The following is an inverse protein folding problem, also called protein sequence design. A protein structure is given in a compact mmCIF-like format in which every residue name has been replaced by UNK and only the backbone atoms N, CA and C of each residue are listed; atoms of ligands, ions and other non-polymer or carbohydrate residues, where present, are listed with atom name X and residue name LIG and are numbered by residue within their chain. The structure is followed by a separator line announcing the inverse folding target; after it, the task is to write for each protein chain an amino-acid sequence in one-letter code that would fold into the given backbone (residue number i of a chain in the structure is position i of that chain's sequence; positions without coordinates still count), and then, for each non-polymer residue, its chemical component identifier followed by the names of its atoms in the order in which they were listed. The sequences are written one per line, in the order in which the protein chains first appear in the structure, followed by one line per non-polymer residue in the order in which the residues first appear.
data_IF_757389050890
#
_entry.id   IF_757389050890
#
_cell.length_a   1.000
_cell.length_b   1.000
_cell.length_c   1.000
_cell.angle_alpha   90.00
_cell.angle_beta   90.00
_cell.angle_gamma   90.00
#
_symmetry.space_group_name_H-M   'P 1'
#
loop_
_entity.id
_entity.type
_entity.pdbx_description
1 polymer ?
#
# COMPACT_ATOMS: atom_id res chain seq x y z
N UNK A 1 -45.25 -14.87 -27.74
CA UNK A 1 -45.30 -14.05 -26.80
C UNK A 1 -44.30 -14.05 -25.39
N UNK A 2 -43.36 -13.78 -25.72
CA UNK A 2 -42.36 -14.27 -24.56
C UNK A 2 -42.25 -12.44 -23.84
N UNK A 3 -42.65 -12.47 -22.79
CA UNK A 3 -41.86 -10.71 -22.22
C UNK A 3 -40.80 -11.48 -21.42
N UNK A 4 -40.15 -10.74 -21.52
CA UNK A 4 -38.53 -10.44 -21.06
C UNK A 4 -38.77 -9.14 -20.51
N UNK A 5 -38.89 -10.04 -18.92
CA UNK A 5 -38.53 -9.27 -17.73
C UNK A 5 -37.44 -8.29 -17.42
N UNK A 6 -36.72 -7.27 -18.12
CA UNK A 6 -35.87 -6.46 -17.59
C UNK A 6 -36.19 -6.29 -15.92
N UNK A 7 -34.92 -7.17 -15.03
CA UNK A 7 -35.13 -6.04 -13.74
C UNK A 7 -33.81 -5.25 -13.78
N UNK A 8 -34.77 -4.21 -13.68
CA UNK A 8 -33.54 -2.97 -13.17
C UNK A 8 -32.80 -3.42 -11.55
N UNK A 9 -31.97 -3.75 -11.45
CA UNK A 9 -30.83 -3.30 -10.21
C UNK A 9 -30.73 -1.60 -10.78
N UNK A 10 -31.87 -0.85 -9.64
CA UNK A 10 -31.09 0.66 -9.77
C UNK A 10 -29.74 1.34 -8.96
N UNK A 11 -28.69 0.99 -9.27
CA UNK A 11 -27.43 1.55 -8.58
C UNK A 11 -27.31 2.80 -8.02
N UNK A 12 -27.60 2.41 -6.70
CA UNK A 12 -27.37 3.98 -6.06
C UNK A 12 -26.18 4.54 -5.64
N UNK A 13 -25.53 5.13 -6.15
CA UNK A 13 -24.47 5.62 -5.94
C UNK A 13 -24.56 6.58 -4.59
N UNK A 14 -24.33 6.29 -3.06
CA UNK A 14 -24.52 6.55 -2.17
C UNK A 14 -23.11 7.86 -1.74
N UNK A 15 -23.30 8.60 -1.77
CA UNK A 15 -22.80 9.63 -2.04
C UNK A 15 -22.86 10.03 -0.43
N UNK A 16 -21.89 10.04 0.93
CA UNK A 16 -21.62 10.32 2.01
C UNK A 16 -21.88 12.29 2.22
N UNK A 17 -22.78 12.12 3.03
CA UNK A 17 -23.02 13.73 3.63
C UNK A 17 -21.98 13.70 4.31
N UNK A 18 -21.04 15.38 4.60
CA UNK A 18 -20.36 15.75 5.42
C UNK A 18 -21.17 16.06 6.89
N UNK A 19 -21.79 15.18 7.82
CA UNK A 19 -22.04 15.56 9.26
C UNK A 19 -20.84 14.98 9.67
N UNK A 20 -20.15 15.44 11.37
CA UNK A 20 -19.20 14.87 11.98
C UNK A 20 -19.43 13.59 12.53
N UNK A 21 -18.81 12.98 11.83
CA UNK A 21 -18.80 11.62 12.00
C UNK A 21 -18.78 11.38 13.37
N UNK A 22 -20.00 10.24 14.05
CA UNK A 22 -19.62 10.16 15.53
C UNK A 22 -18.65 8.95 15.49
N UNK A 23 -17.46 8.39 14.78
CA UNK A 23 -16.39 7.94 15.33
C UNK A 23 -15.73 8.66 14.96
N UNK A 24 -15.20 9.78 15.25
CA UNK A 24 -13.99 10.44 14.89
C UNK A 24 -13.12 9.90 16.26
N UNK A 25 -11.94 10.55 15.51
CA UNK A 25 -10.67 10.06 16.83
C UNK A 25 -11.15 11.71 17.76
N UNK A 26 -11.27 11.65 19.16
CA UNK A 26 -11.37 12.62 20.11
C UNK A 26 -10.06 12.80 20.24
N UNK A 27 -9.90 14.30 20.52
CA UNK A 27 -8.22 14.68 21.12
C UNK A 27 -7.86 13.78 21.88
N UNK A 28 -8.32 13.47 22.84
CA UNK A 28 -7.32 12.07 23.78
C UNK A 28 -6.98 10.81 22.72
N UNK A 29 -7.95 9.91 22.12
CA UNK A 29 -7.86 9.50 21.24
C UNK A 29 -6.59 10.00 20.50
N UNK A 30 -6.34 10.62 19.62
CA UNK A 30 -5.55 11.31 19.17
C UNK A 30 -4.26 11.34 19.43
N UNK A 31 -4.34 12.25 20.82
CA UNK A 31 -3.04 11.89 21.11
C UNK A 31 -2.15 10.68 22.22
N UNK A 32 -2.94 9.93 22.69
CA UNK A 32 -2.72 8.68 23.19
C UNK A 32 -2.32 7.73 22.67
N UNK A 33 -2.37 7.69 20.59
CA UNK A 33 -2.55 6.77 20.05
C UNK A 33 -1.34 7.41 18.89
N UNK A 34 -0.99 8.26 18.99
CA UNK A 34 0.20 8.60 18.30
C UNK A 34 1.69 8.88 19.19
N UNK A 35 2.78 8.52 18.35
CA UNK A 35 3.05 8.05 17.18
C UNK A 35 2.67 6.77 16.79
N UNK A 36 2.49 6.33 15.69
CA UNK A 36 1.97 5.28 14.80
C UNK A 36 3.26 4.77 14.03
N UNK A 37 3.36 3.74 12.98
CA UNK A 37 3.74 3.55 12.31
C UNK A 37 3.26 3.52 10.87
N UNK A 38 3.61 4.42 10.29
CA UNK A 38 3.26 4.54 8.34
C UNK A 38 4.01 3.82 7.69
N UNK A 39 3.77 4.00 6.73
CA UNK A 39 4.14 3.63 5.33
C UNK A 39 5.51 4.54 5.01
N UNK A 40 5.68 5.65 5.44
CA UNK A 40 7.12 6.72 5.23
C UNK A 40 7.77 6.45 6.68
N UNK A 41 7.28 6.26 7.70
CA UNK A 41 8.14 6.60 9.16
C UNK A 41 7.11 6.85 10.14
N UNK A 42 7.23 6.72 11.60
CA UNK A 42 6.27 7.39 12.22
C UNK A 42 5.40 8.48 11.96
N UNK A 43 4.16 8.59 11.97
CA UNK A 43 3.37 9.89 12.11
C UNK A 43 2.03 10.16 12.65
N UNK A 44 1.73 11.13 12.81
CA UNK A 44 0.55 11.38 13.42
C UNK A 44 -0.66 11.25 12.92
N UNK A 45 -2.19 11.69 13.07
CA UNK A 45 -3.29 11.93 12.44
C UNK A 45 -3.70 12.67 11.73
N UNK A 46 -2.61 14.31 11.98
CA UNK A 46 -2.80 14.85 11.57
C UNK A 46 -1.92 15.43 10.19
N UNK A 47 -1.27 14.12 9.96
CA UNK A 47 -0.01 13.94 8.59
C UNK A 47 1.48 14.83 9.26
N UNK A 48 1.26 15.68 10.66
CA UNK A 48 2.73 16.23 10.97
C UNK A 48 3.65 14.66 10.93
N UNK A 49 4.56 15.00 10.24
CA UNK A 49 5.78 13.90 10.51
C UNK A 49 6.02 14.01 11.61
N UNK A 50 6.21 13.20 12.77
CA UNK A 50 6.95 13.51 14.03
C UNK A 50 8.12 13.52 13.78
N UNK A 51 9.12 14.76 13.18
CA UNK A 51 10.22 14.82 13.00
C UNK A 51 10.99 13.36 13.46
N UNK A 52 11.39 12.60 12.67
CA UNK A 52 12.81 11.68 13.07
C UNK A 52 14.02 13.03 13.32
N UNK A 53 13.95 13.20 14.31
CA UNK A 53 14.64 15.40 14.64
C UNK A 53 15.84 14.26 14.99
N UNK A 54 16.66 14.10 14.58
CA UNK A 54 17.69 12.91 14.73
C UNK A 54 18.65 13.66 16.30
N UNK A 55 17.47 14.10 17.39
CA UNK A 55 17.77 13.71 18.48
C UNK A 55 17.27 12.08 19.06
N UNK A 56 18.43 11.58 19.07
CA UNK A 56 18.17 10.26 20.18
C UNK A 56 16.88 10.27 20.49
N UNK A 57 15.94 9.37 19.99
CA UNK A 57 14.50 8.70 20.80
C UNK A 57 15.65 8.42 22.44
N UNK A 58 14.97 9.38 23.69
CA UNK A 58 15.79 8.81 24.60
C UNK A 58 15.50 7.69 24.79
N UNK A 59 16.13 6.43 25.11
CA UNK A 59 16.50 5.48 25.28
C UNK A 59 15.55 4.57 26.12
N UNK A 60 14.89 5.66 26.66
CA UNK A 60 13.51 5.17 27.55
C UNK A 60 12.18 4.42 26.85
N UNK A 61 12.16 4.18 25.52
CA UNK A 61 10.88 4.18 25.23
C UNK A 61 11.46 2.84 23.37
N UNK A 62 11.81 1.79 24.08
CA UNK A 62 11.85 0.58 23.36
C UNK A 62 10.51 0.07 23.68
N UNK A 63 9.71 0.94 23.74
CA UNK A 63 8.23 -0.20 22.60
C UNK A 63 8.28 -0.01 21.68
N UNK A 64 8.87 -1.07 20.29
CA UNK A 64 8.73 -1.46 19.40
C UNK A 64 7.46 -0.75 18.36
N UNK A 65 7.72 -0.16 17.31
CA UNK A 65 7.08 0.51 16.63
C UNK A 65 5.81 -0.64 16.24
N UNK A 66 4.56 -0.09 16.65
CA UNK A 66 3.46 -0.95 16.23
C UNK A 66 2.91 -0.98 14.42
N UNK A 67 4.04 -2.07 13.76
CA UNK A 67 3.40 -2.40 12.71
C UNK A 67 2.19 -3.24 12.59
N UNK A 68 1.65 -3.79 13.93
CA UNK A 68 0.27 -4.38 13.88
C UNK A 68 -0.52 -4.13 15.03
N UNK A 69 -1.70 -4.46 14.73
CA UNK A 69 -2.82 -4.22 15.69
C UNK A 69 -3.46 -2.87 14.98
N UNK A 70 -2.85 -2.33 13.68
CA UNK A 70 -3.65 -0.98 13.44
C UNK A 70 -4.63 -1.27 12.65
N UNK A 71 -5.37 -0.72 12.43
CA UNK A 71 -6.69 -1.08 11.42
C UNK A 71 -6.22 -0.48 10.02
N UNK A 72 -6.72 -0.87 9.47
CA UNK A 72 -6.43 -0.95 7.86
C UNK A 72 -7.74 -0.51 6.88
N UNK A 73 -8.39 -0.04 5.90
CA UNK A 73 -8.92 0.50 5.34
C UNK A 73 -8.35 -0.50 3.94
N UNK A 74 -8.67 -1.55 3.61
CA UNK A 74 -8.49 -2.38 2.37
C UNK A 74 -9.17 -1.68 1.12
N UNK A 75 -9.62 -1.06 1.13
CA UNK A 75 -10.14 -0.18 -0.18
C UNK A 75 -9.09 1.05 -0.54
N UNK A 76 -8.49 1.68 0.46
CA UNK A 76 -8.03 2.93 0.05
C UNK A 76 -6.05 2.01 0.15
N UNK A 77 -6.21 0.98 1.17
CA UNK A 77 -4.73 0.78 1.63
C UNK A 77 -4.32 1.71 2.67
N UNK A 78 -5.22 2.54 3.00
CA UNK A 78 -4.72 4.03 3.89
C UNK A 78 -4.47 3.01 5.58
N UNK A 79 -3.26 2.92 6.17
CA UNK A 79 -3.45 2.38 7.56
C UNK A 79 -4.21 3.76 8.12
N UNK A 80 -4.78 3.27 9.11
CA UNK A 80 -5.74 4.28 10.13
C UNK A 80 -5.12 4.46 11.63
N UNK A 81 -5.85 3.83 12.68
CA UNK A 81 -5.65 3.56 14.05
C UNK A 81 -5.06 2.45 14.49
N UNK A 82 -4.05 2.85 15.57
CA UNK A 82 -3.77 1.45 16.93
C UNK A 82 -5.54 0.88 16.88
N UNK A 83 -5.91 -0.60 17.02
CA UNK A 83 -7.57 -0.86 17.49
C UNK A 83 -6.84 -1.99 18.52
N UNK A 84 -5.78 -2.50 18.29
CA UNK A 84 -5.44 -3.06 19.07
C UNK A 84 -4.42 -2.58 20.45
N UNK A 85 -5.05 -3.51 21.90
CA UNK A 85 -4.07 -2.55 22.90
C UNK A 85 -2.68 -3.97 23.26
N UNK A 86 -1.34 -2.90 22.65
CA UNK A 86 -0.19 -3.60 22.51
C UNK A 86 0.23 -3.62 24.21
N UNK A 87 0.96 -4.52 24.82
CA UNK A 87 1.11 -3.93 25.92
C UNK A 87 2.66 -5.14 25.57
N UNK A 88 3.53 -4.00 25.55
CA UNK A 88 5.35 -4.43 25.95
C UNK A 88 5.50 -4.21 27.00
N UNK A 89 6.02 -5.99 27.71
CA UNK A 89 6.34 -6.10 28.70
C UNK A 89 7.82 -5.71 28.79
N UNK A 90 8.34 -4.84 29.95
CA UNK A 90 9.70 -4.22 30.24
C UNK A 90 10.50 -4.97 29.98
N UNK A 91 10.46 -6.86 30.04
CA UNK A 91 11.77 -7.60 29.47
C UNK A 91 10.87 -8.99 29.30
N UNK A 92 11.47 -9.02 27.90
CA UNK A 92 10.78 -10.19 27.01
C UNK A 92 11.62 -9.96 25.45
N UNK A 93 12.11 -11.51 25.45
CA UNK A 93 12.74 -11.93 24.13
C UNK A 93 11.98 -11.59 22.79
N UNK A 94 11.67 -10.68 21.91
CA UNK A 94 10.62 -10.95 20.74
C UNK A 94 11.74 -11.09 19.84
N UNK A 95 10.96 -12.62 19.02
CA UNK A 95 11.10 -13.86 18.26
C UNK A 95 11.40 -12.69 16.93
N UNK A 96 12.49 -11.54 16.47
CA UNK A 96 12.69 -10.80 15.57
C UNK A 96 13.40 -11.86 14.23
N UNK A 97 12.87 -12.26 13.31
CA UNK A 97 12.83 -12.66 12.16
C UNK A 97 13.23 -11.86 10.75
N UNK A 98 14.60 -11.48 10.84
CA UNK A 98 15.11 -10.91 9.70
C UNK A 98 15.46 -10.98 8.45
N UNK A 99 14.27 -10.69 7.33
CA UNK A 99 14.05 -10.77 6.49
C UNK A 99 14.98 -9.79 5.46
N UNK A 100 15.67 -10.49 4.70
CA UNK A 100 16.93 -9.91 3.19
C UNK A 100 16.32 -10.13 2.23
N UNK A 101 15.43 -8.94 1.76
CA UNK A 101 15.47 -8.41 0.28
C UNK A 101 16.00 -8.28 -0.72
N UNK A 102 15.89 -9.11 -1.82
CA UNK A 102 16.39 -8.94 -2.58
C UNK A 102 16.03 -7.70 -3.47
N UNK A 103 16.62 -6.17 -4.09
CA UNK A 103 15.83 -5.67 -5.31
C UNK A 103 15.20 -6.26 -6.32
N UNK A 104 13.93 -5.97 -6.50
CA UNK A 104 12.94 -6.65 -8.03
C UNK A 104 12.73 -5.57 -8.82
N UNK A 105 13.20 -5.47 -9.74
CA UNK A 105 12.48 -4.84 -11.01
C UNK A 105 11.89 -5.05 -11.74
N UNK A 106 10.34 -4.59 -11.13
CA UNK A 106 9.35 -4.96 -12.31
C UNK A 106 9.18 -3.86 -13.38
N UNK A 107 8.85 -4.19 -14.64
CA UNK A 107 8.68 -3.45 -15.66
C UNK A 107 6.67 -3.51 -16.25
N UNK A 108 6.34 -2.46 -15.78
CA UNK A 108 4.93 -2.79 -16.43
C UNK A 108 4.46 -1.72 -17.81
N UNK A 109 4.06 -2.82 -19.04
CA UNK A 109 3.79 -1.62 -20.14
C UNK A 109 2.13 -1.28 -20.50
N UNK A 110 1.53 -1.51 -19.20
CA UNK A 110 -0.15 -1.14 -19.16
C UNK A 110 -0.33 -1.25 -17.75
N UNK A 111 -1.74 -0.95 -17.75
CA UNK A 111 -2.42 -0.69 -16.35
C UNK A 111 -2.51 -2.10 -15.89
N UNK A 112 -3.24 -3.53 -16.54
CA UNK A 112 -3.03 -4.40 -16.00
C UNK A 112 -2.06 -5.22 -15.85
N UNK A 113 -0.74 -4.81 -16.39
CA UNK A 113 0.47 -5.54 -16.01
C UNK A 113 0.56 -4.38 -14.30
N UNK A 114 0.14 -3.73 -14.17
CA UNK A 114 0.91 -2.67 -13.18
C UNK A 114 -0.49 -3.44 -11.65
N UNK A 115 -1.36 -3.55 -12.21
CA UNK A 115 -2.43 -4.10 -11.15
C UNK A 115 -2.80 -5.12 -11.10
N UNK A 116 -2.37 -6.02 -12.21
CA UNK A 116 -1.85 -7.72 -11.07
C UNK A 116 -1.45 -7.80 -10.06
N UNK A 117 -0.32 -7.71 -9.80
CA UNK A 117 0.67 -8.04 -8.07
C UNK A 117 -0.12 -6.93 -7.07
N UNK A 118 -0.87 -6.06 -7.68
CA UNK A 118 -1.32 -5.17 -6.40
C UNK A 118 -2.73 -6.60 -5.84
N UNK A 119 -3.23 -6.95 -7.20
CA UNK A 119 -4.64 -7.92 -7.07
C UNK A 119 -4.20 -8.90 -6.59
N UNK A 120 -3.04 -9.65 -6.58
CA UNK A 120 -2.88 -11.35 -6.51
C UNK A 120 -2.29 -10.58 -4.90
N UNK A 121 -1.81 -9.65 -4.49
CA UNK A 121 -1.41 -9.54 -3.25
C UNK A 121 -2.87 -9.11 -2.17
N UNK A 122 -2.96 -8.80 -2.69
CA UNK A 122 -4.78 -8.43 -2.21
C UNK A 122 -5.77 -9.52 -1.81
N UNK A 123 -5.43 -10.58 -2.99
CA UNK A 123 -6.32 -11.66 -2.68
C UNK A 123 -5.82 -12.24 -2.21
N UNK A 124 -4.65 -12.36 -1.43
CA UNK A 124 -3.60 -13.25 -0.13
C UNK A 124 -3.63 -12.43 0.71
N UNK A 125 -4.31 -11.34 0.96
CA UNK A 125 -4.45 -10.39 2.24
C UNK A 125 -3.78 -9.57 2.68
N UNK A 126 -2.55 -9.48 1.80
CA UNK A 126 -0.85 -8.30 1.42
C UNK A 126 -1.30 -7.29 1.06
N UNK A 127 -0.79 -6.38 1.24
CA UNK A 127 -0.78 -4.98 1.12
C UNK A 127 1.15 -4.54 0.79
N UNK A 128 1.78 -4.32 -0.02
CA UNK A 128 2.97 -3.87 -0.54
C UNK A 128 3.21 -2.59 -0.14
N UNK A 129 3.99 -2.36 0.18
CA UNK A 129 4.92 -0.51 0.57
C UNK A 129 4.79 0.09 -0.14
N UNK A 130 5.21 1.28 -0.38
CA UNK A 130 5.44 2.49 -1.13
C UNK A 130 4.16 2.89 -2.13
N UNK A 131 4.66 2.95 -3.41
CA UNK A 131 3.41 3.29 -4.42
C UNK A 131 2.47 2.12 -5.18
N UNK A 132 3.42 0.44 -4.48
CA UNK A 132 2.12 -0.33 -4.39
C UNK A 132 0.98 -0.44 -3.26
N UNK A 133 1.41 0.17 -2.44
CA UNK A 133 0.56 0.23 -1.23
C UNK A 133 -1.03 0.75 -1.52
N UNK A 134 -1.31 1.28 -2.49
CA UNK A 134 -2.53 2.26 -2.38
C UNK A 134 -3.28 1.73 -3.81
N UNK A 135 -4.47 1.14 -3.87
CA UNK A 135 -5.57 0.90 -5.19
C UNK A 135 -5.68 2.23 -6.01
N UNK A 136 -5.91 3.48 -5.31
CA UNK A 136 -5.81 4.49 -5.81
C UNK A 136 -4.60 5.49 -6.82
N UNK A 137 -3.79 4.78 -5.74
CA UNK A 137 -2.58 5.44 -6.74
C UNK A 137 -2.26 4.22 -7.77
N UNK A 138 -2.75 3.33 -7.65
CA UNK A 138 -2.56 2.26 -9.09
C UNK A 138 -3.11 3.10 -9.89
N UNK A 139 -4.56 3.57 -9.69
CA UNK A 139 -5.38 4.01 -10.55
C UNK A 139 -5.11 5.46 -11.52
N UNK A 140 -4.16 6.46 -10.16
CA UNK A 140 -3.59 7.56 -10.46
C UNK A 140 -2.40 7.30 -11.35
N UNK A 141 -1.58 6.48 -11.31
CA UNK A 141 -0.45 6.00 -12.18
C UNK A 141 -0.74 5.58 -13.23
N UNK A 142 -2.20 4.73 -13.32
CA UNK A 142 -2.45 4.29 -14.82
C UNK A 142 -2.75 5.45 -15.36
N UNK A 143 -3.40 6.16 -15.36
CA UNK A 143 -3.89 7.26 -15.76
C UNK A 143 -2.51 8.18 -16.02
N UNK A 144 -1.50 8.25 -15.31
CA UNK A 144 -0.67 9.22 -15.28
C UNK A 144 0.51 9.08 -16.42
N UNK A 145 0.95 7.28 -16.24
CA UNK A 145 1.80 7.27 -17.47
C UNK A 145 1.45 6.23 -18.08
N UNK A 146 0.71 5.42 -18.47
CA UNK A 146 -0.06 4.86 -19.70
C UNK A 146 -0.53 5.69 -20.98
N UNK A 147 -1.54 6.66 -20.54
CA UNK A 147 -1.99 7.69 -21.26
C UNK A 147 -0.85 8.36 -22.10
N UNK A 148 0.28 8.07 -22.46
CA UNK A 148 1.20 8.79 -22.80
C UNK A 148 2.08 7.64 -23.69
N UNK A 149 1.93 6.62 -23.92
CA UNK A 149 2.44 5.71 -24.21
C UNK A 149 3.74 5.33 -23.74
N UNK A 150 3.73 5.59 -22.58
CA UNK A 150 5.22 5.25 -21.67
C UNK A 150 4.90 3.82 -20.99
N UNK A 151 5.38 3.43 -20.33
CA UNK A 151 5.44 2.07 -19.88
C UNK A 151 6.23 2.56 -18.64
N UNK A 152 5.96 2.28 -17.20
CA UNK A 152 6.49 1.99 -15.86
C UNK A 152 7.32 1.15 -15.28
N UNK A 153 8.77 1.73 -15.07
CA UNK A 153 9.92 0.56 -14.17
C UNK A 153 9.29 1.00 -12.42
N UNK A 154 9.39 -0.39 -12.10
CA UNK A 154 9.56 0.28 -10.83
C UNK A 154 10.75 -0.92 -9.90
N UNK A 155 12.12 -0.10 -9.30
CA UNK A 155 12.61 -0.51 -8.50
C UNK A 155 12.77 -0.46 -6.88
N UNK A 156 11.72 -1.56 -5.93
CA UNK A 156 11.74 -1.54 -4.47
C UNK A 156 12.94 -2.64 -4.20
N UNK A 157 13.94 -2.18 -3.03
CA UNK A 157 14.95 -2.33 -2.62
C UNK A 157 14.83 -2.14 -0.94
N UNK A 158 13.96 -3.39 -0.68
CA UNK A 158 13.58 -3.63 1.40
C UNK A 158 14.78 -3.82 1.59
N UNK A 159 15.56 -3.13 2.25
CA UNK A 159 16.30 -3.74 3.17
C UNK A 159 15.52 -4.31 4.41
N UNK A 160 16.33 -5.23 5.10
CA UNK A 160 15.27 -6.11 5.97
C UNK A 160 15.45 -5.95 7.93
N UNK A 161 15.04 -5.45 8.45
CA UNK A 161 14.89 -5.39 9.84
C UNK A 161 14.07 -6.69 10.89
N UNK A 162 12.59 -6.71 10.82
CA UNK A 162 11.95 -7.56 11.12
C UNK A 162 10.68 -7.78 10.99
N UNK A 163 9.98 -8.90 11.00
CA UNK A 163 8.58 -9.21 11.08
C UNK A 163 7.68 -9.33 12.23
N UNK A 164 6.92 -8.95 12.46
CA UNK A 164 6.13 -8.22 13.35
C UNK A 164 4.53 -9.44 13.44
N UNK A 165 3.86 -10.28 14.38
CA UNK A 165 2.63 -11.32 13.88
C UNK A 165 2.08 -11.22 15.88
N UNK A 166 0.96 -10.59 15.88
CA UNK A 166 0.03 -11.07 16.62
C UNK A 166 -0.68 -12.55 16.73
N UNK A 167 -0.42 -13.21 17.96
CA UNK A 167 -1.26 -13.89 18.52
C UNK A 167 -2.80 -13.39 18.60
N UNK A 168 -3.75 -14.10 17.61
CA UNK A 168 -4.91 -13.69 17.75
C UNK A 168 -5.70 -13.97 18.48
N UNK A 169 -4.98 -15.33 19.36
CA UNK A 169 -5.56 -16.06 20.39
C UNK A 169 -5.93 -14.81 21.92
N UNK A 170 -5.16 -14.29 21.91
CA UNK A 170 -5.01 -13.41 22.95
C UNK A 170 -4.88 -11.55 22.44
N UNK A 171 -5.58 -11.16 21.44
CA UNK A 171 -5.49 -10.24 21.27
C UNK A 171 -7.20 -9.30 21.96
N UNK A 172 -6.33 -8.28 22.80
CA UNK A 172 -7.86 -7.18 22.95
C UNK A 172 -7.30 -6.27 22.30
N UNK A 173 -8.91 -5.48 21.78
CA UNK A 173 -9.16 -4.20 21.61
C UNK A 173 -8.38 -2.92 22.79
N UNK A 174 -8.31 -2.22 22.20
CA UNK A 174 -7.89 -0.86 22.96
C UNK A 174 -9.34 -0.02 23.69
N UNK A 175 -9.33 0.93 24.40
CA UNK A 175 -10.44 0.97 25.51
C UNK A 175 -11.34 2.13 23.96
N UNK A 176 -10.21 2.58 23.11
CA UNK A 176 -10.80 3.13 22.02
C UNK A 176 -11.94 2.87 21.16
N UNK A 177 -11.08 2.03 20.59
CA UNK A 177 -11.59 0.74 19.83
C UNK A 177 -12.84 -0.01 20.41
N UNK A 178 -13.04 0.04 21.90
CA UNK A 178 -14.15 -1.11 21.95
C UNK A 178 -15.01 0.29 22.37
N UNK A 179 -14.90 1.85 23.12
CA UNK A 179 -16.19 2.41 22.70
C UNK A 179 -16.65 2.06 21.66
N UNK A 180 -15.66 2.45 20.29
CA UNK A 180 -16.55 3.04 18.76
C UNK A 180 -17.80 1.29 18.66
N UNK A 181 -16.80 0.78 18.69
CA UNK A 181 -17.20 -0.70 18.54
C UNK A 181 -19.02 -1.13 19.73
N UNK A 182 -19.10 -0.37 20.38
CA UNK A 182 -20.37 -0.27 21.72
C UNK A 182 -20.77 0.86 20.97
N UNK A 183 -20.83 1.33 19.91
CA UNK A 183 -21.74 2.24 19.53
C UNK A 183 -22.83 2.01 18.47
N UNK A 184 -21.95 0.47 17.60
CA UNK A 184 -22.57 -0.29 16.60
C UNK A 184 -24.14 -0.79 17.56
N UNK A 185 -24.94 -0.60 16.41
CA UNK A 185 -26.38 -1.10 17.16
C UNK A 185 -26.37 -2.60 16.72
N UNK A 186 -27.27 -3.36 16.96
CA UNK A 186 -27.93 -5.05 16.21
C UNK A 186 -28.93 -4.60 15.02
N UNK A 187 -29.62 -3.36 14.84
CA UNK A 187 -30.64 -2.56 13.91
C UNK A 187 -30.06 -2.45 12.62
N UNK A 188 -30.01 -2.87 11.66
CA UNK A 188 -29.19 -2.82 10.28
C UNK A 188 -29.06 -1.03 10.07
N UNK A 189 -28.29 0.20 10.23
CA UNK A 189 -28.24 1.33 9.91
C UNK A 189 -26.77 1.07 9.06
N UNK A 190 -27.05 1.36 7.70
CA UNK A 190 -26.23 1.44 6.28
C UNK A 190 -25.20 2.57 7.03
N UNK A 191 -25.97 4.10 7.48
CA UNK A 191 -25.00 5.14 7.35
C UNK A 191 -24.23 5.30 8.56
N UNK A 192 -24.76 4.29 9.39
CA UNK A 192 -24.22 4.47 10.92
C UNK A 192 -22.33 3.76 10.79
N UNK A 193 -23.06 2.71 9.62
CA UNK A 193 -21.70 1.07 9.73
C UNK A 193 -20.78 1.79 8.62
N UNK A 194 -21.32 2.44 7.48
CA UNK A 194 -20.24 2.87 7.01
C UNK A 194 -19.46 3.88 7.36
N UNK A 195 -20.01 5.08 8.14
CA UNK A 195 -19.32 5.97 8.95
C UNK A 195 -18.05 5.36 9.46
N UNK A 196 -18.62 4.18 10.15
CA UNK A 196 -17.32 3.43 11.39
C UNK A 196 -16.76 2.74 10.63
N UNK A 197 -16.38 2.42 9.25
CA UNK A 197 -15.97 2.08 8.35
C UNK A 197 -15.34 3.17 7.57
N UNK A 198 -15.64 4.12 7.42
CA UNK A 198 -14.49 5.42 6.90
C UNK A 198 -13.61 5.69 7.82
N UNK A 199 -13.63 5.55 9.26
CA UNK A 199 -12.91 5.95 10.42
C UNK A 199 -11.88 5.12 10.94
N UNK A 200 -12.74 3.36 10.76
CA UNK A 200 -11.80 2.74 11.37
C UNK A 200 -11.45 1.81 10.30
N UNK A 201 -11.82 1.95 8.90
CA UNK A 201 -11.29 1.10 7.99
C UNK A 201 -12.35 -0.59 8.04
N UNK A 202 -12.13 -1.46 7.25
CA UNK A 202 -12.29 -2.33 7.29
C UNK A 202 -11.71 -4.04 7.75
N UNK A 203 -9.95 -3.76 8.09
CA UNK A 203 -9.48 -4.89 8.68
C UNK A 203 -8.89 -4.26 9.75
N UNK A 204 -7.65 -5.37 10.38
CA UNK A 204 -6.76 -5.23 11.64
C UNK A 204 -5.55 -5.57 10.99
N UNK A 205 -4.65 -5.25 11.14
CA UNK A 205 -2.94 -5.67 10.83
C UNK A 205 -2.60 -6.78 12.06
N UNK A 206 -2.75 -8.16 11.26
CA UNK A 206 -2.13 -9.30 12.38
C UNK A 206 -0.70 -9.49 12.05
N UNK A 207 -0.44 -9.30 10.98
CA UNK A 207 1.29 -9.52 10.22
C UNK A 207 1.79 -8.60 9.48
N UNK A 208 3.29 -8.25 9.79
CA UNK A 208 3.88 -7.05 8.88
C UNK A 208 5.29 -7.08 9.03
N UNK A 209 6.19 -6.51 7.95
CA UNK A 209 7.34 -6.31 7.49
C UNK A 209 7.49 -4.72 7.90
N UNK A 210 8.26 -4.78 9.33
CA UNK A 210 8.53 -3.48 9.23
C UNK A 210 9.86 -3.15 8.84
N UNK A 211 10.77 -2.05 8.44
CA UNK A 211 11.65 -1.88 7.37
C UNK A 211 12.10 -0.60 6.74
N UNK A 212 13.63 -0.21 6.43
CA UNK A 212 13.38 0.14 5.29
C UNK A 212 13.45 0.69 3.90
N UNK A 213 12.73 0.94 2.98
CA UNK A 213 12.60 0.47 1.69
C UNK A 213 13.02 1.51 0.65
N UNK A 214 14.16 1.62 -0.40
CA UNK A 214 14.69 2.43 -1.19
C UNK A 214 13.69 1.78 -2.83
N UNK A 215 13.18 3.05 -3.06
CA UNK A 215 12.23 3.19 -4.47
C UNK A 215 12.76 4.15 -5.11
N UNK A 216 12.95 3.39 -6.55
CA UNK A 216 12.81 4.03 -7.19
C UNK A 216 12.20 4.12 -8.47
N UNK A 217 11.89 4.95 -9.15
CA UNK A 217 10.62 4.87 -10.56
C UNK A 217 11.31 5.55 -11.98
N UNK A 218 11.20 4.82 -12.73
CA UNK A 218 11.65 5.39 -14.43
C UNK A 218 10.45 4.80 -15.92
N UNK A 219 10.26 5.71 -15.87
CA UNK A 219 9.41 6.28 -17.23
C UNK A 219 10.26 5.41 -18.43
N UNK A 220 9.79 4.63 -19.08
CA UNK A 220 10.23 3.90 -20.66
C UNK A 220 9.56 4.21 -21.67
N UNK A 221 10.10 4.46 -22.55
CA UNK A 221 8.70 4.65 -23.76
C UNK A 221 8.48 2.77 -24.22
N UNK A 222 7.46 2.67 -24.15
CA UNK A 222 6.67 2.01 -24.21
C UNK A 222 6.61 0.93 -25.59
N UNK A 223 7.25 1.66 -26.92
CA UNK A 223 7.35 0.99 -27.82
C UNK A 223 8.93 1.26 -28.27
N UNK A 224 9.62 1.19 -27.13
CA UNK A 224 11.14 0.74 -27.47
C UNK A 224 11.28 -0.66 -27.56
N UNK A 225 11.22 -1.53 -28.33
CA UNK A 225 11.56 -3.11 -28.57
C UNK A 225 13.26 -3.52 -27.25
N UNK A 226 12.36 -3.86 -26.33
CA UNK A 226 13.61 -4.23 -25.42
C UNK A 226 13.26 -6.28 -26.18
N UNK A 227 13.67 -6.40 -26.43
CA UNK A 227 13.71 -8.00 -26.90
C UNK A 227 13.76 -8.99 -25.93
N UNK A 228 14.40 -8.33 -24.60
CA UNK A 228 14.14 -9.18 -23.54
C UNK A 228 13.78 -8.12 -22.52
N UNK A 229 12.74 -8.74 -22.07
CA UNK A 229 12.78 -7.26 -20.71
C UNK A 229 13.57 -7.72 -19.40
N UNK A 230 14.79 -8.98 -19.32
CA UNK A 230 15.66 -8.92 -18.97
C UNK A 230 17.03 -8.02 -18.77
N UNK A 231 17.23 -7.36 -20.30
CA UNK A 231 18.19 -6.19 -20.16
C UNK A 231 17.66 -4.77 -20.08
N UNK A 232 16.38 -4.90 -20.11
CA UNK A 232 15.46 -3.12 -20.06
C UNK A 232 15.85 -3.34 -18.44
N UNK A 233 15.74 -4.11 -17.57
CA UNK A 233 15.25 -4.02 -16.49
C UNK A 233 17.18 -3.92 -15.89
N UNK A 234 18.06 -4.39 -16.57
CA UNK A 234 19.50 -4.43 -15.76
C UNK A 234 19.95 -2.87 -16.48
N UNK A 235 19.23 -2.02 -17.46
CA UNK A 235 19.51 -1.28 -18.45
C UNK A 235 18.88 0.17 -17.76
N UNK A 236 18.04 0.58 -17.25
CA UNK A 236 17.35 1.47 -16.31
C UNK A 236 18.42 1.60 -15.32
N UNK A 237 18.66 3.28 -15.13
CA UNK A 237 19.81 3.50 -14.58
C UNK A 237 19.42 4.19 -12.92
N UNK A 238 18.68 2.66 -12.36
CA UNK A 238 18.41 2.78 -11.08
C UNK A 238 19.87 2.84 -9.98
N UNK A 239 19.79 3.35 -9.33
CA UNK A 239 21.01 4.05 -7.98
C UNK A 239 21.71 2.38 -7.53
N UNK A 240 21.03 1.17 -7.60
CA UNK A 240 21.67 0.10 -7.15
C UNK A 240 22.06 -1.11 -8.20
N UNK A 241 22.24 0.07 -9.41
CA UNK A 241 22.83 -1.10 -10.45
C UNK A 241 23.87 -0.37 -10.90
N UNK A 242 25.28 -1.47 -11.43
CA UNK A 242 26.43 -1.15 -12.44
C UNK A 242 25.80 -0.97 -13.78
N UNK A 243 25.46 0.16 -14.64
CA UNK A 243 25.32 -0.53 -16.20
C UNK A 243 26.74 -0.69 -16.73
N UNK A 244 27.32 -2.19 -16.19
CA UNK A 244 28.72 -2.77 -16.66
C UNK A 244 28.60 -2.99 -17.93
N UNK A 245 27.98 -2.94 -18.66
CA UNK A 245 27.66 -3.03 -20.70
C UNK A 245 27.42 -2.41 -21.55
N UNK A 246 28.12 -2.08 -22.32
CA UNK A 246 28.11 -1.09 -23.65
C UNK A 246 26.88 -1.53 -24.14
N UNK A 247 25.98 -2.18 -24.22
CA UNK A 247 24.21 -2.25 -24.38
C UNK A 247 23.30 -1.59 -23.81
N UNK A 248 23.72 -1.10 -22.66
CA UNK A 248 23.47 -0.33 -21.84
C UNK A 248 22.70 1.48 -22.24
N UNK A 249 23.57 1.77 -22.81
CA UNK A 249 23.54 3.25 -23.43
C UNK A 249 22.10 3.60 -23.82
N UNK A 250 22.06 2.65 -25.05
CA UNK A 250 20.65 3.03 -25.51
C UNK A 250 19.79 2.40 -24.56
N UNK A 251 19.34 1.94 -23.98
CA UNK A 251 18.53 1.58 -23.52
C UNK A 251 17.74 2.92 -22.10
N UNK A 252 19.03 3.11 -21.55
CA UNK A 252 18.98 4.44 -20.70
C UNK A 252 18.78 5.24 -20.67
N UNK A 253 19.01 5.81 -22.59
CA UNK A 253 18.88 6.91 -23.52
C UNK A 253 16.40 7.09 -23.45
N UNK A 254 16.36 5.84 -23.40
CA UNK A 254 15.27 5.73 -23.47
C UNK A 254 14.18 5.36 -22.02
N UNK A 255 15.13 5.90 -21.05
CA UNK A 255 13.86 5.43 -19.46
C UNK A 255 14.85 7.21 -18.79
N UNK A 256 14.05 7.58 -18.27
CA UNK A 256 13.98 8.75 -17.25
C UNK A 256 13.63 8.22 -15.75
N UNK A 257 14.41 8.91 -15.15
CA UNK A 257 14.09 8.60 -13.55
C UNK A 257 12.96 9.81 -13.26
N UNK A 258 11.92 9.29 -12.60
CA UNK A 258 11.48 10.08 -11.99
C UNK A 258 10.98 9.79 -10.57
N UNK A 259 11.26 9.37 -9.84
CA UNK A 259 11.41 9.00 -8.30
C UNK A 259 12.50 8.54 -7.74
N UNK A 260 12.99 8.71 -7.51
CA UNK A 260 14.09 8.03 -6.21
C UNK A 260 13.87 8.52 -4.56
N UNK A 261 13.34 7.42 -3.82
CA UNK A 261 12.55 8.35 -2.67
C UNK A 261 13.37 7.16 -1.55
N UNK A 262 13.60 7.10 -0.24
CA UNK A 262 13.43 6.18 0.82
C UNK A 262 12.02 6.14 1.91
N UNK A 263 12.23 5.18 2.36
CA UNK A 263 11.10 4.66 3.27
C UNK A 263 11.73 4.35 4.26
N UNK A 264 11.24 4.94 5.67
CA UNK A 264 12.19 4.69 6.62
C UNK A 264 13.31 5.47 7.42
N UNK A 265 13.77 5.40 8.06
CA UNK A 265 15.01 6.11 8.61
C UNK A 265 15.17 7.73 8.33
N UNK A 266 16.31 8.45 8.52
CA UNK A 266 16.41 9.49 7.89
C UNK A 266 16.25 9.25 6.41
N UNK A 267 15.48 10.15 6.05
CA UNK A 267 15.33 9.87 4.49
C UNK A 267 16.10 11.16 3.78
N UNK A 268 16.72 12.23 4.50
CA UNK A 268 17.60 13.14 4.12
C UNK A 268 18.90 12.59 3.83
N UNK A 269 19.27 11.69 4.54
CA UNK A 269 20.79 11.22 4.57
C UNK A 269 20.47 10.45 2.78
N UNK A 270 21.88 11.01 2.47
CA UNK A 270 22.07 10.46 0.59
C UNK A 270 22.90 9.12 0.53
N UNK A 271 23.62 8.89 1.89
CA UNK A 271 24.86 7.74 1.99
C UNK A 271 23.55 6.46 2.44
N UNK A 272 24.06 5.48 1.18
CA UNK A 272 22.85 4.15 1.65
C UNK A 272 23.90 3.44 2.95
N UNK A 273 24.80 3.49 3.55
CA UNK A 273 25.20 2.55 4.63
C UNK A 273 24.67 3.76 5.84
N UNK A 274 24.74 5.05 6.03
CA UNK A 274 24.51 6.14 7.01
C UNK A 274 22.76 5.42 7.10
N UNK A 275 22.05 5.90 5.95
CA UNK A 275 20.58 5.68 6.53
C UNK A 275 20.19 4.27 6.62
N UNK A 276 20.83 3.39 6.23
CA UNK A 276 20.63 2.12 7.13
C UNK A 276 20.75 1.71 8.57
N UNK A 277 21.87 2.64 9.39
CA UNK A 277 22.15 2.78 10.46
C UNK A 277 20.83 3.72 11.25
N UNK A 278 20.00 4.41 10.87
CA UNK A 278 18.85 4.95 11.07
C UNK A 278 17.84 4.59 11.37
N UNK A 279 17.41 3.11 10.11
CA UNK A 279 16.31 2.34 10.28
C UNK A 279 15.80 2.05 11.34
N UNK A 280 17.09 1.20 12.33
CA UNK A 280 16.61 1.27 13.90
C UNK A 280 16.18 1.94 14.36
N UNK A 281 16.04 3.44 14.44
CA UNK A 281 15.43 4.71 15.24
C UNK A 281 14.57 4.89 14.77
N UNK A 282 13.75 4.60 13.28
CA UNK A 282 12.95 5.77 12.67
C UNK A 282 12.14 4.45 11.55
N UNK A 283 11.94 2.96 11.51
CA UNK A 283 11.35 2.31 10.62
C UNK A 283 9.98 2.53 9.94
N UNK A 284 9.86 1.88 9.31
CA UNK A 284 8.75 2.14 8.25
C UNK A 284 7.51 0.76 7.94
N UNK A 285 6.25 0.99 7.95
CA UNK A 285 5.81 0.14 7.38
C UNK A 285 5.73 -0.68 5.89
N UNK A 286 6.55 -1.11 5.81
CA UNK A 286 7.36 -2.02 4.35
C UNK A 286 6.04 -3.24 4.01
N UNK A 287 5.61 -3.68 4.61
CA UNK A 287 4.42 -4.55 3.83
C UNK A 287 3.45 -5.18 4.85
N UNK A 288 2.17 -5.48 4.36
CA UNK A 288 1.36 -5.87 5.24
C UNK A 288 1.06 -7.10 4.76
N UNK A 289 1.79 -8.26 5.87
CA UNK A 289 1.66 -9.86 5.17
C UNK A 289 0.02 -10.81 5.62
N UNK A 290 -0.24 -10.06 6.59
CA UNK A 290 -1.72 -10.37 6.96
C UNK A 290 -2.46 -9.55 7.94
N UNK A 291 -3.95 -9.30 7.41
CA UNK A 291 -4.64 -8.82 8.06
C UNK A 291 -6.37 -9.52 8.14
N UNK A 292 -7.11 -9.15 9.47
CA UNK A 292 -8.13 -10.21 9.70
C UNK A 292 -9.21 -9.03 9.72
N UNK A 293 -10.51 -9.20 9.54
CA UNK A 293 -11.65 -8.49 9.06
C UNK A 293 -12.14 -7.82 10.56
N UNK A 294 -12.71 -6.51 10.86
CA UNK A 294 -13.18 -6.13 11.98
C UNK A 294 -14.03 -6.31 12.81
N UNK A 295 -15.00 -7.27 12.00
CA UNK A 295 -16.49 -8.10 12.77
C UNK A 295 -15.27 -9.21 13.30
N UNK A 296 -14.26 -9.68 13.20
CA UNK A 296 -13.96 -10.92 13.92
C UNK A 296 -13.41 -10.52 15.25
N UNK A 297 -13.57 -9.18 15.86
CA UNK A 297 -13.14 -8.74 17.06
C UNK A 297 -14.82 -7.99 17.51
N UNK A 298 -15.64 -8.27 17.12
CA UNK A 298 -17.42 -7.84 17.34
C UNK A 298 -17.67 -9.26 18.34
N UNK A 299 -18.31 -9.11 19.61
CA UNK A 299 -18.69 -10.50 20.34
C UNK A 299 -20.53 -10.27 19.79
N UNK A 300 -21.06 -9.26 19.78
CA UNK A 300 -22.50 -9.57 19.59
C UNK A 300 -22.56 -9.88 17.99
N UNK A 301 -23.62 -11.03 17.70
CA UNK A 301 -23.57 -11.44 16.25
C UNK A 301 -24.23 -10.88 15.52
N UNK A 302 -25.16 -9.74 15.87
CA UNK A 302 -26.21 -9.02 14.61
C UNK A 302 -25.15 -7.95 14.24
N UNK A 303 -24.25 -7.41 14.82
CA UNK A 303 -23.15 -6.41 14.77
C UNK A 303 -22.60 -6.41 14.01
N UNK A 304 -21.77 -8.37 14.02
CA UNK A 304 -20.76 -8.88 13.52
C UNK A 304 -21.42 -9.20 12.16
N UNK A 305 -22.73 -9.73 11.92
CA UNK A 305 -23.58 -9.99 10.43
C UNK A 305 -23.48 -8.70 9.78
N UNK A 306 -24.32 -7.73 10.27
CA UNK A 306 -24.10 -6.28 10.06
C UNK A 306 -22.81 -5.54 9.24
N UNK A 307 -21.92 -5.68 9.89
CA UNK A 307 -20.18 -5.12 9.79
C UNK A 307 -19.94 -6.36 8.66
N UNK A 308 -20.27 -7.72 8.64
CA UNK A 308 -19.53 -8.81 7.54
C UNK A 308 -20.38 -8.21 6.07
N UNK A 309 -21.61 -7.88 6.30
CA UNK A 309 -22.00 -7.33 5.22
C UNK A 309 -22.27 -6.17 4.51
N UNK A 310 -21.41 -5.02 5.12
CA UNK A 310 -21.42 -4.54 4.69
C UNK A 310 -19.82 -3.87 4.35
N UNK A 311 -18.59 -4.72 5.09
CA UNK A 311 -17.44 -4.74 4.42
C UNK A 311 -17.74 -5.94 2.73
N UNK A 312 -18.13 -6.89 2.83
CA UNK A 312 -18.47 -7.41 1.76
C UNK A 312 -19.12 -6.73 0.39
N UNK A 313 -20.20 -5.50 0.53
CA UNK A 313 -20.76 -4.42 -0.06
C UNK A 313 -19.48 -3.66 -0.71
N UNK A 314 -18.75 -3.21 0.21
CA UNK A 314 -17.70 -2.36 -0.28
C UNK A 314 -16.27 -2.89 -0.95
N UNK A 315 -16.12 -4.10 -0.57
CA UNK A 315 -15.12 -5.15 -1.08
C UNK A 315 -15.25 -5.46 -2.75
N UNK A 316 -16.48 -5.62 -3.33
CA UNK A 316 -17.23 -6.07 -4.22
C UNK A 316 -16.96 -5.12 -5.23
N UNK A 317 -17.38 -3.90 -4.69
CA UNK A 317 -17.62 -2.43 -5.62
C UNK A 317 -16.06 -2.18 -5.89
N UNK A 318 -15.22 -1.76 -5.20
CA UNK A 318 -13.90 -1.73 -5.53
C UNK A 318 -13.39 -2.05 -6.46
N UNK A 319 -13.48 -3.97 -6.67
CA UNK A 319 -13.07 -4.95 -7.37
C UNK A 319 -13.62 -4.30 -8.84
N UNK A 320 -14.96 -3.72 -8.79
CA UNK A 320 -15.74 -3.82 -10.33
C UNK A 320 -15.01 -2.31 -10.87
N UNK A 321 -15.43 -1.19 -10.53
CA UNK A 321 -14.83 -0.07 -10.36
C UNK A 321 -13.33 -0.31 -10.93
N UNK A 322 -11.89 -0.42 -10.46
CA UNK A 322 -10.95 -0.76 -10.86
C UNK A 322 -10.67 -1.67 -11.79
N UNK A 323 -11.28 -2.78 -12.02
CA UNK A 323 -11.24 -3.51 -13.62
C UNK A 323 -11.82 -2.70 -14.08
N UNK A 324 -12.97 -2.54 -14.45
CA UNK A 324 -13.13 -1.51 -15.57
C UNK A 324 -12.69 -0.40 -16.02
N UNK A 325 -11.85 0.30 -14.81
CA UNK A 325 -11.02 1.49 -15.18
C UNK A 325 -9.92 1.25 -15.59
N UNK A 326 -9.01 -0.02 -14.90
CA UNK A 326 -8.04 -0.71 -15.94
C UNK A 326 -8.13 -1.09 -17.64
N UNK A 327 -9.29 -1.25 -17.78
CA UNK A 327 -9.54 -2.17 -18.82
C UNK A 327 -10.14 -0.79 -19.71
N UNK A 328 -10.41 0.64 -19.06
CA UNK A 328 -10.43 1.95 -20.31
C UNK A 328 -9.57 2.60 -20.75
N UNK A 329 -8.55 2.49 -19.45
CA UNK A 329 -7.06 3.07 -19.45
C UNK A 329 -6.49 2.03 -20.85
N UNK A 330 -5.90 0.47 -20.85
CA UNK A 330 -5.85 -0.16 -21.70
C UNK A 330 -6.02 -0.18 -22.98
N UNK A 331 -7.57 -0.49 -22.88
CA UNK A 331 -7.97 0.16 -24.52
C UNK A 331 -7.47 0.94 -25.49
N UNK A 332 -6.86 2.38 -24.31
CA UNK A 332 -6.72 3.52 -25.22
C UNK A 332 -5.40 3.63 -25.85
N UNK A 333 -4.72 2.47 -25.26
CA UNK A 333 -2.61 1.90 -25.79
C UNK A 333 -2.87 1.89 -27.21
N UNK A 334 -2.42 2.92 -27.93
CA UNK A 334 -1.52 2.25 -29.04
C UNK A 334 -1.27 1.66 -29.57
N UNK A 335 -1.52 0.48 -30.34
CA UNK A 335 -0.48 -0.41 -30.44
C UNK A 335 0.72 -0.04 -30.98
N UNK A 336 1.68 -0.51 -30.63
CA UNK A 336 2.88 0.14 -30.96
C UNK A 336 3.27 -0.56 -32.73
N UNK A 337 3.24 0.69 -33.81
CA UNK A 337 3.33 -0.02 -35.21
C UNK A 337 5.12 0.15 -35.28
N UNK A 338 5.38 -1.44 -35.55
CA UNK A 338 6.42 -1.45 -35.99
C UNK A 338 6.33 -0.86 -37.62
N UNK A 339 6.76 0.62 -37.59
CA UNK A 339 7.85 0.59 -38.92
C UNK A 339 8.46 0.13 -39.02
N UNK A 340 8.43 -1.12 -40.02
CA UNK A 340 9.60 -1.70 -40.39
C UNK A 340 10.95 -0.42 -40.75
N UNK A 341 11.62 -0.56 -39.93
CA UNK A 341 13.03 0.08 -40.20
C UNK A 341 13.63 -0.23 -41.29
N UNK A 342 13.00 -0.16 -42.81
CA UNK A 342 13.26 -0.22 -44.12
C UNK A 342 15.40 -0.48 -43.75
N UNK A 343 15.43 -1.86 -43.95
CA UNK A 343 16.76 -1.76 -44.20
C UNK A 343 17.29 -0.94 -45.00
N UNK A 344 18.21 -0.27 -44.98
CA UNK A 344 18.90 0.60 -46.06
C UNK A 344 19.78 -0.26 -46.36
N UNK A 345 20.38 -1.06 -47.03
CA UNK A 345 21.02 -1.69 -47.76
C UNK A 345 21.63 -1.22 -48.57
N UNK A 346 23.32 -0.99 -47.39
CA UNK A 346 24.58 -0.50 -47.94
C UNK A 346 24.96 -0.78 -48.74
N UNK A 347 24.81 -0.95 -50.02
CA UNK A 347 25.29 -2.28 -50.83
C UNK A 347 26.83 -1.41 -51.19
N UNK A 348 28.00 -2.01 -50.90
CA UNK A 348 29.19 -0.98 -51.88
C UNK A 348 29.55 -1.27 -52.85
#
# INVERSE_FOLDING_TARGET
MLAVGLSYCAHYVYLPKPEESQFQFAEEARAALCPFLGTEGMRCFDGSPVKSSGRTFASTYLQLPCGVGMSADRRSGRLIAPAIKLAYPLEGCHTVEIAYGRSRVQNFRNASQLNEPWQRSFADGMVRGGELARPSDILEYSNNYFKRDDALALSQRVIGLYTLTLNISTIELNSFARDVVSKLTPNFDPDLYEDFLDTWGTHIITKSLVDGMAEQQAIVKRCFEAGNNHILGQCIPFSDRDPSNFTCGNYASFASMILNRRLGGDMALENDYEWKITLSIGPALIQILEMVLWYDFVADESVKQNLCTIIRYRQRNIDLVQTEAVHQIDARLYQCHFGMLKRISITR
#
